data_IF_507241759441
#
_entry.id   IF_507241759441
#
_cell.length_a   1.000
_cell.length_b   1.000
_cell.length_c   1.000
_cell.angle_alpha   90.00
_cell.angle_beta   90.00
_cell.angle_gamma   90.00
#
_symmetry.space_group_name_H-M   'P 1'
#
loop_
_entity.id
_entity.type
_entity.pdbx_description
1 polymer ?
#
# COMPACT_ATOMS: atom_id res chain seq x y z
N UNK A 1 -2.38 -13.26 -2.76
CA UNK A 1 -1.70 -12.64 -1.08
C UNK A 1 -1.12 -11.26 -1.82
N UNK A 2 -1.94 -10.39 -1.21
CA UNK A 2 -1.37 -8.96 -1.10
C UNK A 2 0.18 -8.69 -0.40
N UNK A 3 1.27 -7.97 -1.35
CA UNK A 3 2.46 -8.33 -1.41
C UNK A 3 2.98 -6.65 -0.61
N UNK A 4 2.56 -6.39 0.58
CA UNK A 4 2.58 -5.59 1.52
C UNK A 4 3.82 -5.08 1.45
N UNK A 5 4.90 -5.91 1.12
CA UNK A 5 6.23 -5.45 1.17
C UNK A 5 6.78 -4.82 0.29
N UNK A 6 6.43 -5.36 -1.15
CA UNK A 6 6.69 -4.34 -1.91
C UNK A 6 5.73 -2.89 -1.99
N UNK A 7 4.59 -2.81 -1.30
CA UNK A 7 3.98 -1.14 -1.21
C UNK A 7 5.18 -0.45 0.10
N UNK A 8 5.45 -1.76 1.32
CA UNK A 8 6.68 -0.70 2.16
C UNK A 8 7.93 -0.34 0.96
N UNK A 9 8.31 -1.21 0.44
CA UNK A 9 9.54 -0.58 -0.20
C UNK A 9 8.96 0.46 -1.27
N UNK A 10 8.69 0.51 -2.16
CA UNK A 10 7.85 1.63 -2.62
C UNK A 10 7.38 3.04 -2.13
N UNK A 11 7.25 2.99 -0.83
CA UNK A 11 7.32 4.37 0.19
C UNK A 11 8.34 4.38 0.68
N UNK A 12 9.41 3.58 0.61
CA UNK A 12 10.68 3.84 1.40
C UNK A 12 11.90 4.07 0.06
N UNK A 13 11.54 4.04 -1.01
CA UNK A 13 12.28 4.66 -1.88
C UNK A 13 11.79 6.15 -2.51
N UNK A 14 10.33 6.64 -1.64
CA UNK A 14 9.96 7.61 -1.86
C UNK A 14 11.25 8.78 -1.26
N UNK A 15 12.06 9.88 -1.52
CA UNK A 15 12.23 11.20 -0.82
C UNK A 15 11.51 12.11 -0.58
N UNK A 16 11.91 12.65 0.24
CA UNK A 16 11.68 13.81 0.93
C UNK A 16 11.47 15.13 -0.26
N UNK A 17 10.82 15.98 -0.64
CA UNK A 17 11.53 16.90 -1.88
C UNK A 17 12.02 18.21 -0.99
N UNK A 18 11.32 18.29 0.25
CA UNK A 18 11.89 19.42 1.34
C UNK A 18 13.34 18.99 1.66
N UNK A 19 13.53 17.36 2.31
CA UNK A 19 14.34 17.47 2.99
C UNK A 19 15.61 16.63 2.65
N UNK A 20 15.22 15.77 1.60
CA UNK A 20 15.91 14.90 0.74
C UNK A 20 16.22 13.59 1.72
N UNK A 21 15.74 13.31 2.30
CA UNK A 21 15.32 12.21 3.68
C UNK A 21 14.62 11.24 2.52
N UNK A 22 14.78 10.36 3.62
CA UNK A 22 14.30 8.47 3.16
C UNK A 22 13.14 8.64 4.37
N UNK A 23 11.68 8.11 3.86
CA UNK A 23 11.09 7.95 4.61
C UNK A 23 10.92 6.56 5.12
N UNK A 24 10.76 5.99 6.99
CA UNK A 24 10.67 4.85 7.10
C UNK A 24 9.09 4.58 7.12
N UNK A 25 8.86 3.42 6.92
CA UNK A 25 7.75 2.53 6.82
C UNK A 25 7.65 0.89 7.25
N UNK A 26 6.51 1.06 8.72
CA UNK A 26 6.84 -0.53 9.40
C UNK A 26 5.41 -1.17 9.25
N UNK A 27 4.92 -2.21 8.77
CA UNK A 27 3.35 -2.92 9.11
C UNK A 27 3.51 -3.97 9.61
N UNK A 28 3.22 -4.27 10.78
CA UNK A 28 2.98 -5.14 11.83
C UNK A 28 1.78 -5.40 12.33
N UNK A 29 0.96 -6.55 12.13
CA UNK A 29 0.11 -6.57 12.67
C UNK A 29 -0.95 -5.71 12.69
N UNK A 30 -1.48 -5.54 11.29
CA UNK A 30 -2.58 -4.12 10.81
C UNK A 30 -1.70 -2.64 11.71
N UNK A 31 -0.56 -2.59 12.07
CA UNK A 31 -0.46 -1.66 12.66
C UNK A 31 0.43 -0.50 11.43
N UNK A 32 0.72 0.21 10.77
CA UNK A 32 1.29 0.99 10.25
C UNK A 32 2.03 2.25 10.85
N UNK A 33 2.81 2.04 11.07
CA UNK A 33 4.37 3.17 11.39
C UNK A 33 4.65 3.67 10.21
N UNK A 34 4.55 4.80 10.45
CA UNK A 34 5.35 5.51 9.32
C UNK A 34 6.20 7.02 9.73
N UNK A 35 7.74 6.83 9.80
CA UNK A 35 8.80 8.08 10.58
C UNK A 35 9.34 8.74 8.92
N UNK A 36 9.15 9.69 8.96
CA UNK A 36 9.34 10.54 8.19
C UNK A 36 9.69 12.07 8.76
N UNK A 37 10.68 12.91 7.81
CA UNK A 37 11.55 14.11 8.37
C UNK A 37 10.56 15.07 8.67
N UNK A 38 9.56 15.14 7.62
CA UNK A 38 8.02 15.90 8.49
C UNK A 38 7.16 15.75 8.12
N UNK A 39 6.11 15.93 8.73
CA UNK A 39 4.69 16.04 8.59
C UNK A 39 3.88 15.58 7.44
N UNK A 40 4.27 16.57 6.63
CA UNK A 40 3.58 17.04 5.28
C UNK A 40 3.98 15.11 4.49
N UNK A 41 4.72 15.22 4.52
CA UNK A 41 5.41 13.95 4.05
C UNK A 41 4.90 12.96 4.55
N UNK A 42 5.07 12.55 5.85
CA UNK A 42 4.19 11.75 6.48
C UNK A 42 3.10 11.45 5.70
N UNK A 43 2.13 12.05 5.92
CA UNK A 43 0.83 12.33 4.84
C UNK A 43 0.85 11.51 3.50
N UNK A 44 1.45 12.31 3.14
CA UNK A 44 1.63 11.99 1.51
C UNK A 44 2.56 10.75 1.33
N UNK A 45 3.14 9.88 1.94
CA UNK A 45 3.69 8.66 2.32
C UNK A 45 2.53 7.38 2.49
N UNK A 46 1.66 8.27 3.66
CA UNK A 46 0.61 7.09 4.00
C UNK A 46 -0.50 7.16 3.27
N UNK A 47 -0.65 8.44 2.66
CA UNK A 47 -1.70 8.14 1.36
C UNK A 47 -1.67 7.28 0.31
N UNK A 48 -0.33 7.51 -0.12
CA UNK A 48 0.38 6.41 -0.75
C UNK A 48 -0.20 5.47 -1.11
N UNK A 49 1.10 4.82 0.71
CA UNK A 49 0.55 3.40 1.47
C UNK A 49 -0.76 3.15 0.91
N UNK A 50 -2.29 3.91 1.53
CA UNK A 50 -3.56 3.24 1.19
C UNK A 50 -3.78 2.99 0.00
N UNK A 51 -3.87 4.09 -1.07
CA UNK A 51 -3.52 3.75 -2.55
C UNK A 51 -3.19 2.25 -2.88
N UNK A 52 -2.18 2.18 -2.90
CA UNK A 52 -1.16 1.23 -3.23
C UNK A 52 -2.34 -0.07 -2.42
N UNK A 53 -2.24 -0.59 -1.20
CA UNK A 53 -2.94 -0.95 -0.47
C UNK A 53 -4.30 -1.39 -1.17
N UNK A 54 -5.65 -0.75 -1.28
CA UNK A 54 -6.48 -0.47 -2.03
C UNK A 54 -6.64 -1.15 -3.45
N UNK A 55 -5.96 -0.69 -4.59
CA UNK A 55 -5.36 -1.09 -5.25
C UNK A 55 -5.30 -2.99 -5.52
N UNK A 56 -3.87 -2.76 -4.55
CA UNK A 56 -4.09 -4.33 -4.64
C UNK A 56 -5.10 -5.39 -3.94
N UNK A 57 -5.67 -5.08 -3.33
CA UNK A 57 -6.98 -5.32 -2.65
C UNK A 57 -7.96 -5.20 -4.15
N UNK A 58 -7.91 -4.15 -4.65
CA UNK A 58 -9.35 -4.16 -5.77
C UNK A 58 -8.75 -5.38 -6.57
N UNK A 59 -7.61 -5.28 -7.28
CA UNK A 59 -7.45 -6.14 -7.81
C UNK A 59 -7.08 -7.98 -6.81
N UNK A 60 -7.14 -7.97 -6.17
CA UNK A 60 -7.40 -9.64 -5.69
C UNK A 60 -8.96 -9.71 -5.63
N UNK A 61 -9.41 -8.85 -5.67
CA UNK A 61 -11.11 -9.03 -5.54
C UNK A 61 -11.23 -9.48 -7.05
N UNK A 62 -10.85 -8.41 -7.72
CA UNK A 62 -11.17 -8.60 -9.09
C UNK A 62 -11.22 -9.51 -10.13
N UNK A 63 -9.18 -10.09 -9.53
CA UNK A 63 -8.96 -11.18 -10.52
C UNK A 63 -9.29 -12.82 -9.39
N UNK A 64 -10.09 -12.64 -8.53
CA UNK A 64 -10.95 -14.19 -8.62
C UNK A 64 -12.64 -13.62 -9.47
N UNK A 65 -12.09 -14.59 -10.91
CA UNK A 65 -13.21 -14.63 -11.65
C UNK A 65 -14.47 -15.52 -10.62
N UNK A 66 -15.79 -14.86 -11.15
CA UNK A 66 -17.12 -15.66 -10.78
C UNK A 66 -16.75 -17.19 -10.90
N UNK A 67 -16.06 -17.98 -10.87
CA UNK A 67 -16.52 -19.13 -11.15
C UNK A 67 -17.71 -19.61 -10.35
N UNK A 68 -18.96 -20.17 -11.38
CA UNK A 68 -19.57 -20.74 -11.55
C UNK A 68 -21.06 -20.56 -10.67
N UNK A 69 -22.02 -19.77 -11.19
CA UNK A 69 -23.34 -20.03 -11.62
C UNK A 69 -23.81 -20.94 -12.21
N UNK A 70 -24.11 -22.26 -12.20
CA UNK A 70 -24.13 -23.05 -13.11
C UNK A 70 -25.41 -22.99 -14.10
N UNK A 71 -25.01 -22.96 -15.37
CA UNK A 71 -25.94 -23.46 -16.69
C UNK A 71 -26.53 -24.91 -16.28
N UNK A 72 -27.81 -24.97 -15.39
CA UNK A 72 -29.04 -25.88 -15.39
C UNK A 72 -29.85 -25.59 -15.02
N UNK A 73 -30.95 -26.10 -16.06
CA UNK A 73 -31.19 -26.37 -17.49
C UNK A 73 -32.41 -26.23 -17.96
#
# INVERSE_FOLDING_TARGET
MIDIQAIIDNCEQQVCPVHGKNPKVTYEEDNLEITACCEDFKVSIKEMFNEELRQALVEYLLVRPMRERNKTS
#
